data_IF_470434722792
#
_entry.id   IF_470434722792
#
_cell.length_a   1.000
_cell.length_b   1.000
_cell.length_c   1.000
_cell.angle_alpha   90.00
_cell.angle_beta   90.00
_cell.angle_gamma   90.00
#
_symmetry.space_group_name_H-M   'P 1'
#
loop_
_entity.id
_entity.type
_entity.pdbx_description
1 polymer ?
#
# COMPACT_ATOMS: atom_id res chain seq x y z
N UNK A 1 -34.51 3.34 4.14
CA UNK A 1 -33.72 3.29 2.74
C UNK A 1 -32.49 3.83 3.56
N UNK A 2 -31.58 2.48 3.09
CA UNK A 2 -30.18 2.27 3.30
C UNK A 2 -29.26 3.23 2.85
N UNK A 3 -29.04 4.33 3.45
CA UNK A 3 -27.94 5.43 3.63
C UNK A 3 -26.46 4.68 3.18
N UNK A 4 -26.04 4.71 2.26
CA UNK A 4 -24.99 3.91 1.80
C UNK A 4 -23.75 5.45 2.22
N UNK A 5 -22.95 4.36 3.45
CA UNK A 5 -22.13 5.32 3.79
C UNK A 5 -21.10 5.58 3.06
N UNK A 6 -21.48 7.22 2.77
CA UNK A 6 -20.00 7.64 1.57
C UNK A 6 -19.10 8.08 2.60
N UNK A 7 -18.04 7.10 2.66
CA UNK A 7 -16.51 7.28 2.77
C UNK A 7 -15.78 8.31 1.98
N UNK A 8 -14.79 9.27 2.10
CA UNK A 8 -13.99 10.49 1.59
C UNK A 8 -12.85 9.53 2.13
N UNK A 9 -12.41 9.75 0.96
CA UNK A 9 -10.48 9.53 0.97
C UNK A 9 -9.74 10.91 1.79
N UNK A 10 -9.22 10.40 2.68
CA UNK A 10 -8.31 11.86 3.47
C UNK A 10 -6.97 12.00 3.39
N UNK A 11 -6.28 10.60 3.60
CA UNK A 11 -4.94 10.20 3.17
C UNK A 11 -4.59 9.15 2.69
N UNK A 12 -2.98 9.16 2.41
CA UNK A 12 -2.98 7.94 1.50
C UNK A 12 -1.09 7.70 2.54
N UNK A 13 -1.17 6.44 2.92
CA UNK A 13 0.44 5.96 3.42
C UNK A 13 0.97 5.41 2.76
N UNK A 14 2.28 5.05 2.31
CA UNK A 14 2.81 4.27 1.79
C UNK A 14 4.33 3.72 3.01
N UNK A 15 4.49 2.53 3.30
CA UNK A 15 4.89 1.51 4.03
C UNK A 15 5.70 1.08 3.40
N UNK A 16 7.30 0.89 3.40
CA UNK A 16 8.09 -0.26 3.32
C UNK A 16 8.29 -0.84 4.15
N UNK A 17 8.69 -2.27 3.96
CA UNK A 17 8.99 -3.55 4.82
C UNK A 17 10.07 -4.51 3.93
N UNK A 18 11.02 -4.04 4.82
CA UNK A 18 12.11 -5.12 4.44
C UNK A 18 11.97 -6.05 5.17
N UNK A 19 11.67 -7.32 4.62
CA UNK A 19 11.70 -8.78 5.43
C UNK A 19 13.33 -9.25 4.95
N UNK A 20 13.54 -10.47 5.91
CA UNK A 20 15.46 -10.96 5.56
C UNK A 20 15.32 -11.50 3.80
N UNK A 21 14.00 -12.11 3.37
CA UNK A 21 14.57 -12.64 2.30
C UNK A 21 13.22 -11.57 0.86
N UNK A 22 12.49 -11.06 1.16
CA UNK A 22 11.74 -9.97 0.61
C UNK A 22 11.19 -9.05 0.89
N UNK A 23 11.71 -7.55 -0.19
CA UNK A 23 10.55 -6.53 0.07
C UNK A 23 9.50 -6.44 0.13
N UNK A 24 8.64 -5.75 0.71
CA UNK A 24 7.32 -5.44 0.96
C UNK A 24 6.93 -3.79 0.77
N UNK A 25 6.23 -3.98 -0.01
CA UNK A 25 5.60 -2.02 -0.37
C UNK A 25 3.78 -2.26 0.20
N UNK A 26 3.76 -1.46 0.88
CA UNK A 26 1.81 -1.56 1.33
C UNK A 26 1.62 -0.12 1.13
N UNK A 27 0.40 0.20 0.77
CA UNK A 27 -0.19 1.31 0.75
C UNK A 27 -1.69 1.59 1.72
N UNK A 28 -1.56 2.19 2.60
CA UNK A 28 -2.56 2.40 3.90
C UNK A 28 -3.44 3.52 3.43
N UNK A 29 -4.97 3.39 2.49
CA UNK A 29 -5.99 4.36 2.14
C UNK A 29 -6.71 4.65 3.40
N UNK A 30 -7.13 5.70 4.19
CA UNK A 30 -7.50 6.19 5.26
C UNK A 30 -8.63 7.42 4.86
N UNK A 31 -9.85 6.68 5.00
CA UNK A 31 -11.36 6.89 4.70
C UNK A 31 -12.03 7.76 5.96
N UNK A 32 -12.56 8.54 5.96
CA UNK A 32 -13.55 9.41 6.41
C UNK A 32 -14.87 9.20 6.45
N UNK A 33 -15.61 9.21 7.32
CA UNK A 33 -17.48 9.50 7.15
C UNK A 33 -17.77 9.73 8.67
N UNK A 34 -18.17 11.17 8.51
CA UNK A 34 -18.49 11.95 10.29
C UNK A 34 -17.75 11.84 10.98
N UNK A 35 -17.72 11.37 12.32
CA UNK A 35 -16.36 10.47 12.71
C UNK A 35 -16.02 9.07 13.18
N UNK A 36 -16.00 8.46 12.04
CA UNK A 36 -15.34 7.22 12.04
C UNK A 36 -14.61 7.42 10.89
N UNK A 37 -13.59 6.42 10.64
CA UNK A 37 -12.27 6.33 9.93
C UNK A 37 -11.88 4.40 9.92
N UNK A 38 -11.87 4.13 8.29
CA UNK A 38 -11.67 3.41 7.82
C UNK A 38 -10.12 3.16 7.12
N UNK A 39 -9.57 2.18 7.72
CA UNK A 39 -8.17 1.95 6.62
C UNK A 39 -8.86 0.88 5.57
N UNK A 40 -8.12 0.98 4.50
CA UNK A 40 -8.24 0.24 3.61
C UNK A 40 -6.21 -0.55 3.23
N UNK A 41 -6.27 -1.53 3.07
CA UNK A 41 -4.42 -1.63 2.94
C UNK A 41 -4.26 -2.79 1.58
N UNK A 42 -3.60 -2.13 0.87
CA UNK A 42 -3.27 -2.79 -0.30
C UNK A 42 -1.68 -3.32 -0.38
N UNK A 43 -0.65 -4.54 -0.56
CA UNK A 43 0.17 -4.41 -0.89
C UNK A 43 0.37 -4.30 -1.87
N UNK A 44 1.02 -3.69 -2.41
CA UNK A 44 1.68 -3.24 -3.53
C UNK A 44 2.74 -4.13 -4.34
N UNK A 45 3.22 -5.08 -5.36
CA UNK A 45 4.27 -5.83 -5.53
C UNK A 45 4.63 -5.34 -6.79
N UNK A 46 5.45 -4.75 -6.71
CA UNK A 46 6.38 -4.28 -7.82
C UNK A 46 7.16 -5.39 -9.04
N UNK A 47 6.63 -5.89 -9.98
CA UNK A 47 7.11 -6.39 -11.34
C UNK A 47 7.75 -5.67 -12.05
N UNK A 48 9.42 -5.62 -12.01
CA UNK A 48 10.08 -5.12 -13.43
C UNK A 48 9.84 -6.10 -14.33
N UNK A 49 9.06 -5.53 -15.32
CA UNK A 49 8.64 -6.29 -16.99
C UNK A 49 10.21 -6.24 -17.38
N UNK A 50 10.65 -7.46 -17.85
CA UNK A 50 11.81 -7.72 -19.00
C UNK A 50 11.18 -7.57 -20.12
N UNK A 51 11.67 -6.77 -20.90
CA UNK A 51 11.78 -6.46 -21.84
C UNK A 51 11.29 -7.79 -23.39
N UNK A 52 9.77 -8.17 -23.62
CA UNK A 52 10.10 -9.06 -24.26
C UNK A 52 10.67 -9.57 -25.49
N UNK A 53 10.96 -8.56 -26.29
CA UNK A 53 11.58 -7.82 -27.58
C UNK A 53 13.24 -7.69 -27.44
N UNK A 54 14.24 -8.03 -27.89
CA UNK A 54 15.50 -7.61 -28.02
C UNK A 54 15.31 -6.28 -29.00
N UNK A 55 15.74 -4.96 -28.51
CA UNK A 55 15.63 -3.32 -29.12
C UNK A 55 16.71 -4.13 -30.61
N UNK A 56 17.02 -4.15 -31.83
CA UNK A 56 17.78 -4.49 -33.03
C UNK A 56 18.28 -3.02 -32.40
N UNK A 57 20.06 -3.35 -32.36
CA UNK A 57 20.47 -2.24 -32.49
C UNK A 57 21.21 -1.60 -31.35
N UNK A 58 20.98 -1.77 -29.75
CA UNK A 58 21.41 -1.46 -28.76
C UNK A 58 22.04 -2.02 -27.84
N UNK A 59 22.86 -1.76 -27.93
CA UNK A 59 24.07 -2.72 -27.36
C UNK A 59 24.20 -2.88 -26.05
N UNK A 60 23.70 -2.18 -24.97
CA UNK A 60 22.63 -2.59 -23.57
C UNK A 60 21.49 -1.99 -23.95
N UNK A 61 20.63 -2.31 -23.09
CA UNK A 61 18.94 -2.49 -23.43
C UNK A 61 19.32 -1.03 -22.60
N UNK A 62 18.91 0.46 -23.02
CA UNK A 62 18.66 1.08 -22.18
C UNK A 62 17.40 0.74 -21.18
N UNK A 63 17.50 1.06 -20.20
CA UNK A 63 16.87 0.13 -19.27
C UNK A 63 15.51 1.28 -19.11
N UNK A 64 14.55 1.08 -19.67
CA UNK A 64 13.15 1.64 -19.98
C UNK A 64 12.81 0.73 -18.34
N UNK A 65 12.98 1.46 -16.98
CA UNK A 65 13.04 0.94 -15.93
C UNK A 65 11.37 1.32 -15.35
N UNK A 66 10.50 1.48 -16.18
CA UNK A 66 9.49 2.30 -16.13
C UNK A 66 7.61 1.72 -16.65
N UNK A 67 7.74 0.44 -16.53
CA UNK A 67 6.10 0.17 -16.47
C UNK A 67 6.62 -1.56 -15.72
N UNK A 68 5.91 -0.80 -13.99
CA UNK A 68 6.07 -2.02 -13.06
C UNK A 68 4.49 -1.75 -13.48
N UNK A 69 4.29 -3.63 -13.28
CA UNK A 69 2.83 -3.73 -13.25
C UNK A 69 2.58 -3.55 -11.45
N UNK A 70 1.74 -2.63 -10.84
CA UNK A 70 1.44 -2.84 -9.51
C UNK A 70 0.07 -3.56 -9.29
N UNK A 71 0.38 -5.12 -8.96
CA UNK A 71 -0.71 -5.67 -8.08
C UNK A 71 -1.08 -5.28 -6.85
N UNK A 72 -2.08 -4.89 -6.69
CA UNK A 72 -2.46 -4.48 -5.65
C UNK A 72 -3.57 -5.67 -4.75
N UNK A 73 -2.94 -6.31 -3.98
CA UNK A 73 -3.24 -7.33 -3.03
C UNK A 73 -4.43 -6.94 -1.92
N UNK A 74 -5.18 -7.21 -2.22
CA UNK A 74 -6.25 -6.35 -0.92
C UNK A 74 -5.83 -7.49 0.50
N UNK A 75 -4.82 -6.75 1.58
CA UNK A 75 -4.01 -7.25 2.90
C UNK A 75 -5.05 -7.50 4.14
N UNK A 76 -6.67 -7.11 3.82
CA UNK A 76 -7.36 -7.01 5.19
C UNK A 76 -8.52 -8.08 5.23
N UNK A 77 -8.71 -9.26 5.68
CA UNK A 77 -9.51 -10.21 6.40
C UNK A 77 -10.58 -9.05 7.24
N UNK A 78 -9.77 -8.14 7.55
CA UNK A 78 -10.55 -7.13 8.95
C UNK A 78 -10.90 -5.52 8.71
N UNK A 79 -12.06 -5.27 9.00
CA UNK A 79 -11.96 -3.91 8.77
C UNK A 79 -11.15 -3.13 9.49
N UNK A 80 -10.41 -2.06 9.19
CA UNK A 80 -9.34 -1.42 10.05
C UNK A 80 -10.14 -0.05 10.76
N UNK A 81 -11.24 -0.14 10.76
CA UNK A 81 -12.14 0.87 11.68
C UNK A 81 -11.86 1.54 12.84
N UNK A 82 -11.72 3.30 12.99
CA UNK A 82 -11.41 3.45 14.17
C UNK A 82 -12.09 4.77 14.44
N UNK A 83 -11.66 5.68 15.48
CA UNK A 83 -12.10 6.70 16.00
C UNK A 83 -11.44 8.18 15.40
N UNK A 84 -10.10 7.62 14.87
CA UNK A 84 -8.91 8.47 14.45
C UNK A 84 -8.46 7.77 13.25
N UNK A 85 -7.59 9.09 12.51
CA UNK A 85 -6.67 8.37 11.68
C UNK A 85 -5.04 7.89 12.32
N UNK A 86 -5.11 8.24 13.71
CA UNK A 86 -4.02 7.57 14.25
C UNK A 86 -3.91 6.33 14.79
N UNK A 87 -5.41 6.18 15.13
CA UNK A 87 -5.63 4.92 15.46
C UNK A 87 -5.80 4.07 14.18
N UNK A 88 -6.17 3.86 13.57
CA UNK A 88 -6.10 3.52 12.31
C UNK A 88 -4.79 2.68 11.62
N UNK A 89 -3.89 4.09 11.44
CA UNK A 89 -2.26 3.98 11.85
C UNK A 89 -1.63 2.54 12.49
N UNK A 90 -2.60 2.74 13.70
CA UNK A 90 -1.58 2.02 15.16
C UNK A 90 -1.78 0.50 14.42
N UNK A 91 -3.25 0.48 14.60
CA UNK A 91 -4.13 -0.52 14.19
C UNK A 91 -3.21 -1.40 12.73
N UNK A 92 -2.87 -0.97 11.20
CA UNK A 92 -2.22 -1.36 10.70
C UNK A 92 -1.10 -1.85 11.06
N UNK A 93 -0.33 -0.95 11.87
CA UNK A 93 1.73 -1.11 12.53
C UNK A 93 0.87 -2.16 13.38
N UNK A 94 0.21 -2.51 13.84
CA UNK A 94 0.23 -3.88 14.84
C UNK A 94 -0.21 -5.05 13.65
N UNK A 95 -0.69 -4.74 13.03
CA UNK A 95 -1.31 -6.37 12.26
C UNK A 95 0.20 -6.66 11.40
N UNK A 96 0.72 -5.73 10.77
CA UNK A 96 2.12 -5.56 10.19
C UNK A 96 3.20 -6.36 10.87
N UNK A 97 3.18 -5.68 11.99
CA UNK A 97 4.14 -5.96 13.41
C UNK A 97 3.86 -7.80 13.42
N UNK A 98 2.86 -8.38 13.92
CA UNK A 98 2.22 -9.86 14.46
C UNK A 98 2.79 -10.51 12.90
N UNK A 99 2.50 -10.03 12.01
CA UNK A 99 2.52 -10.77 10.30
C UNK A 99 3.88 -10.84 10.05
N UNK A 100 4.72 -9.68 9.76
CA UNK A 100 6.21 -9.84 9.69
C UNK A 100 7.41 -9.79 10.80
N UNK A 101 7.08 -10.12 11.71
CA UNK A 101 8.01 -9.73 13.08
C UNK A 101 8.73 -8.28 12.98
N UNK A 102 8.87 -7.06 12.19
CA UNK A 102 9.35 -6.30 12.32
C UNK A 102 8.70 -4.83 12.04
N UNK A 103 9.01 -3.78 12.80
CA UNK A 103 8.26 -2.80 12.97
C UNK A 103 8.07 -2.30 11.56
N UNK A 104 6.94 -1.38 10.60
CA UNK A 104 6.93 -1.12 9.62
C UNK A 104 7.42 0.39 9.59
N UNK A 105 8.29 0.93 8.37
CA UNK A 105 8.51 2.49 8.38
C UNK A 105 7.60 3.08 7.53
N UNK A 106 7.06 4.14 7.97
CA UNK A 106 6.59 5.17 7.03
C UNK A 106 7.42 5.81 6.38
N UNK A 107 7.24 5.46 5.02
CA UNK A 107 8.07 6.70 4.27
C UNK A 107 7.37 7.97 3.41
N UNK A 108 6.59 7.79 3.81
CA UNK A 108 5.64 9.32 2.67
C UNK A 108 4.01 9.42 3.24
N UNK A 109 4.09 10.67 3.61
CA UNK A 109 2.53 10.59 3.82
C UNK A 109 2.10 11.71 2.89
N UNK A 110 0.92 11.08 1.48
CA UNK A 110 0.36 12.26 0.97
C UNK A 110 -1.24 12.69 1.67
N UNK A 111 -1.73 13.81 1.86
CA UNK A 111 -2.47 14.35 2.13
C UNK A 111 -3.48 14.95 0.55
N UNK A 112 -4.30 14.64 0.15
CA UNK A 112 -5.03 14.67 -0.66
C UNK A 112 -5.97 16.13 -0.57
#
# INVERSE_FOLDING_TARGET
MNTLKRYQLIATYRYNITCAENDFTFRLEIYQHDNEFKGIVFQTEFYALSPAFPLEGCKQPAIAHEETEIRDHFFAEHDLIADSEQQVIKLFEEQITQQFLIAPHNTNKETI
#
